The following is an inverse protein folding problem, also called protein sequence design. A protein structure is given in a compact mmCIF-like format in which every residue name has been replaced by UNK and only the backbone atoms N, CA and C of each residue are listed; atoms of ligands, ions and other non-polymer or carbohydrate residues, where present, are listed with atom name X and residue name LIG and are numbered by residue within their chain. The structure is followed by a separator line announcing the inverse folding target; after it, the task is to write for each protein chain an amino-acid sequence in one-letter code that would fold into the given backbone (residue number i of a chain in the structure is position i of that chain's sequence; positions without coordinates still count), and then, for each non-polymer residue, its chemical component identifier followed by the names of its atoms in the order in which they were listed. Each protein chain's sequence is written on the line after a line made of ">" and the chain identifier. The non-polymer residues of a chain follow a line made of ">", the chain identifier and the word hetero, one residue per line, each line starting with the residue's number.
data_IF_138897449186
#
_entry.id   IF_138897449186
#
_cell.length_a   1.000
_cell.length_b   1.000
_cell.length_c   1.000
_cell.angle_alpha   90.00
_cell.angle_beta   90.00
_cell.angle_gamma   90.00
#
_symmetry.space_group_name_H-M   'P 1'
#
loop_
_entity.id
_entity.type
_entity.pdbx_description
1 polymer ?
#
# COMPACT_ATOMS: atom_id res chain seq x y z
N UNK A 1 -6.14 40.93 43.39
CA UNK A 1 -4.71 41.11 44.66
C UNK A 1 -3.91 39.92 44.05
N UNK A 2 -2.96 40.13 43.06
CA UNK A 2 -1.76 39.94 42.94
C UNK A 2 -1.08 38.77 43.55
N UNK A 3 0.06 38.20 42.85
CA UNK A 3 0.84 37.07 42.99
C UNK A 3 1.64 35.90 42.70
N UNK A 4 2.10 35.58 41.93
CA UNK A 4 3.21 34.31 41.37
C UNK A 4 4.19 34.78 42.69
N UNK A 5 5.57 33.87 42.47
CA UNK A 5 6.19 32.67 41.29
C UNK A 5 6.44 31.35 42.25
N UNK A 6 6.59 30.79 40.89
CA UNK A 6 8.05 29.67 41.21
C UNK A 6 8.62 28.40 42.30
N UNK A 7 8.76 27.32 42.40
CA UNK A 7 9.68 26.71 40.87
C UNK A 7 9.67 25.21 40.78
N UNK A 8 9.71 24.33 40.07
CA UNK A 8 10.01 23.36 40.13
C UNK A 8 10.51 23.07 38.70
N UNK A 9 11.84 22.85 38.31
CA UNK A 9 12.24 22.30 36.99
C UNK A 9 12.65 20.91 37.07
N UNK A 10 11.53 20.71 35.84
CA UNK A 10 12.10 19.35 35.08
C UNK A 10 14.08 19.31 34.51
N UNK A 11 14.52 18.65 34.85
CA UNK A 11 15.74 17.82 34.11
C UNK A 11 16.76 16.95 34.46
N UNK A 12 16.98 16.18 34.04
CA UNK A 12 18.08 15.40 33.70
C UNK A 12 19.39 14.92 34.52
N UNK A 13 20.13 14.16 34.28
CA UNK A 13 21.57 13.73 34.45
C UNK A 13 22.13 13.00 35.39
N UNK A 14 23.54 12.28 34.78
CA UNK A 14 24.28 11.31 35.47
C UNK A 14 24.30 10.86 36.34
N UNK A 15 25.08 9.12 35.62
CA UNK A 15 26.16 9.12 35.34
C UNK A 15 27.27 8.55 36.38
N UNK A 16 27.95 8.10 35.84
CA UNK A 16 28.61 7.18 36.21
C UNK A 16 28.69 5.83 37.20
N UNK A 17 28.99 4.64 37.80
CA UNK A 17 30.49 4.32 37.73
C UNK A 17 30.57 3.07 37.33
N UNK A 18 31.43 2.72 36.78
CA UNK A 18 32.90 1.73 36.89
C UNK A 18 33.97 2.09 36.09
N UNK A 19 34.56 2.34 37.07
CA UNK A 19 36.18 2.51 37.19
C UNK A 19 37.32 1.27 37.21
N UNK A 20 38.41 0.87 36.80
CA UNK A 20 39.66 2.07 36.22
C UNK A 20 40.39 1.39 35.37
N UNK A 21 41.65 2.15 35.02
CA UNK A 21 42.83 1.98 34.08
C UNK A 21 43.02 0.65 33.92
N UNK A 22 43.06 -0.20 32.71
CA UNK A 22 44.28 -0.50 31.93
C UNK A 22 44.45 -0.62 30.74
N UNK A 23 44.80 -0.05 29.06
CA UNK A 23 45.03 -0.32 27.86
C UNK A 23 43.78 -0.33 27.37
N UNK A 24 42.88 0.56 26.83
CA UNK A 24 41.74 1.30 25.88
C UNK A 24 42.35 0.67 24.68
N UNK A 25 42.09 -0.97 23.77
CA UNK A 25 42.30 -1.46 22.92
C UNK A 25 42.27 0.07 21.52
N UNK A 26 42.86 0.15 20.83
CA UNK A 26 42.69 1.02 19.68
C UNK A 26 41.82 1.23 18.94
N UNK A 27 40.96 2.31 18.55
CA UNK A 27 39.54 2.27 18.15
C UNK A 27 39.71 0.89 16.94
N UNK A 28 40.53 1.57 16.01
CA UNK A 28 40.44 -0.09 14.61
C UNK A 28 40.52 -1.32 14.95
N UNK A 29 41.33 -1.51 16.17
CA UNK A 29 41.50 -2.79 16.92
C UNK A 29 39.93 -3.01 17.56
N UNK A 30 39.20 -2.43 18.17
CA UNK A 30 37.71 -2.75 18.74
C UNK A 30 36.56 -2.31 17.98
N UNK A 31 36.88 -2.39 16.69
CA UNK A 31 36.08 -2.02 15.37
C UNK A 31 36.08 -3.21 14.67
N UNK A 32 37.21 -3.69 14.94
CA UNK A 32 37.52 -5.18 13.81
C UNK A 32 36.65 -6.76 14.43
N UNK A 33 37.13 -6.23 15.74
CA UNK A 33 36.45 -7.30 17.02
C UNK A 33 34.52 -7.45 16.43
N UNK A 34 33.76 -6.19 16.75
CA UNK A 34 32.27 -6.11 16.68
C UNK A 34 32.25 -6.90 15.09
N UNK A 35 33.14 -6.62 14.37
CA UNK A 35 32.85 -7.64 13.29
C UNK A 35 32.75 -8.87 12.71
N UNK A 36 33.69 -9.31 13.91
CA UNK A 36 34.04 -10.87 14.51
C UNK A 36 32.50 -11.50 14.68
N UNK A 37 31.90 -10.52 15.72
CA UNK A 37 30.85 -11.17 16.38
C UNK A 37 29.63 -10.93 15.54
N UNK A 38 29.47 -10.55 14.55
CA UNK A 38 28.36 -10.50 13.71
C UNK A 38 27.98 -11.46 12.77
N UNK A 39 28.93 -12.64 12.31
CA UNK A 39 29.01 -13.52 11.45
C UNK A 39 29.30 -15.04 11.58
N UNK A 40 29.52 -15.17 13.44
CA UNK A 40 29.61 -16.53 13.91
C UNK A 40 28.54 -16.94 14.03
N UNK A 41 27.17 -16.59 13.50
CA UNK A 41 25.77 -17.11 14.14
C UNK A 41 25.15 -17.80 12.57
N UNK A 42 25.31 -18.60 11.89
CA UNK A 42 24.23 -19.87 11.22
C UNK A 42 25.16 -20.24 10.40
N UNK A 43 25.03 -21.29 11.09
CA UNK A 43 25.89 -23.02 10.96
C UNK A 43 25.29 -23.46 9.65
N UNK A 44 23.48 -22.71 9.08
CA UNK A 44 22.70 -23.61 8.29
C UNK A 44 22.56 -22.36 6.81
N UNK A 45 23.49 -21.66 6.82
CA UNK A 45 23.59 -20.88 5.67
C UNK A 45 24.01 -20.95 4.36
N UNK A 46 23.41 -21.47 3.04
CA UNK A 46 23.86 -21.73 1.79
C UNK A 46 24.83 -21.53 1.18
N UNK A 47 25.27 -20.48 1.62
CA UNK A 47 26.59 -19.82 1.41
C UNK A 47 28.21 -20.22 2.49
N UNK A 48 28.02 -21.58 3.33
CA UNK A 48 28.86 -21.74 3.92
C UNK A 48 28.56 -21.29 5.36
N UNK A 49 29.72 -21.77 6.17
CA UNK A 49 29.77 -21.42 7.40
C UNK A 49 30.82 -20.18 6.87
N UNK A 50 30.10 -18.96 7.06
CA UNK A 50 30.27 -17.57 7.11
C UNK A 50 31.01 -17.37 8.15
N UNK A 51 32.52 -18.05 8.68
CA UNK A 51 33.38 -17.92 9.30
C UNK A 51 34.38 -16.57 8.69
N UNK A 52 34.90 -15.69 10.04
CA UNK A 52 36.18 -15.53 9.85
C UNK A 52 37.19 -16.08 9.14
N UNK A 53 37.84 -15.70 7.18
CA UNK A 53 38.67 -16.15 7.13
C UNK A 53 39.88 -16.33 7.88
N UNK A 54 40.88 -17.94 7.05
CA UNK A 54 42.36 -17.28 7.58
C UNK A 54 43.22 -16.39 7.82
N UNK A 55 42.85 -15.23 6.93
CA UNK A 55 43.09 -14.34 6.40
C UNK A 55 43.23 -12.97 7.22
N UNK A 56 41.68 -13.29 7.62
CA UNK A 56 41.07 -12.23 8.30
C UNK A 56 41.41 -12.30 10.57
N UNK A 57 41.94 -13.14 10.45
CA UNK A 57 42.44 -13.63 11.87
C UNK A 57 43.69 -13.47 12.25
N UNK A 58 44.78 -13.27 10.62
CA UNK A 58 46.05 -12.83 10.52
C UNK A 58 45.92 -11.40 10.78
N UNK A 59 45.16 -11.03 9.87
CA UNK A 59 45.24 -9.46 9.60
C UNK A 59 44.78 -8.76 11.23
N UNK A 60 44.02 -9.41 12.06
CA UNK A 60 43.26 -9.12 13.06
C UNK A 60 45.27 -8.94 14.47
N UNK A 61 45.96 -10.13 14.10
CA UNK A 61 46.74 -9.98 15.13
C UNK A 61 48.01 -9.36 14.50
N UNK A 62 48.07 -8.75 13.20
CA UNK A 62 48.69 -8.05 12.75
C UNK A 62 48.67 -6.69 13.01
N UNK A 63 47.57 -6.32 13.56
CA UNK A 63 46.77 -5.06 13.61
C UNK A 63 47.36 -4.72 15.55
N UNK A 64 47.10 -5.43 16.18
CA UNK A 64 47.39 -6.01 17.31
C UNK A 64 49.19 -5.89 17.52
N UNK A 65 49.77 -5.94 16.66
CA UNK A 65 51.31 -6.01 16.55
C UNK A 65 51.72 -4.48 15.89
N UNK A 66 50.78 -3.80 15.38
CA UNK A 66 51.08 -2.60 15.08
C UNK A 66 50.77 -1.59 16.60
N UNK A 67 49.78 -2.17 16.93
CA UNK A 67 49.45 -1.18 18.14
C UNK A 67 50.55 -1.39 18.90
N UNK A 68 51.19 -2.53 19.78
CA UNK A 68 52.38 -2.61 20.07
C UNK A 68 53.74 -1.95 19.72
N UNK A 69 53.86 -2.24 18.65
CA UNK A 69 54.80 -1.51 18.34
C UNK A 69 54.79 0.44 17.87
N UNK A 70 53.70 0.81 17.91
CA UNK A 70 53.53 2.25 18.12
C UNK A 70 53.26 2.57 19.35
N UNK A 71 53.15 2.04 20.45
CA UNK A 71 53.47 2.65 21.91
C UNK A 71 54.65 2.05 22.14
N UNK A 72 55.60 1.23 21.32
CA UNK A 72 56.76 1.03 22.10
C UNK A 72 57.62 2.09 21.35
N UNK A 73 57.39 2.82 20.39
CA UNK A 73 58.12 3.98 19.72
C UNK A 73 57.51 5.04 20.22
N UNK A 74 56.43 5.49 20.11
CA UNK A 74 55.75 7.01 20.59
C UNK A 74 55.06 6.77 21.66
N UNK A 75 54.84 5.91 22.44
CA UNK A 75 54.43 6.02 24.02
C UNK A 75 52.67 5.95 23.82
N UNK A 76 52.19 6.28 22.53
CA UNK A 76 50.90 6.10 22.42
C UNK A 76 50.69 5.83 21.32
N UNK A 77 49.25 5.07 20.94
CA UNK A 77 48.79 4.84 19.40
C UNK A 77 47.80 5.78 19.37
N UNK A 78 48.62 6.77 18.25
CA UNK A 78 48.02 7.86 17.49
C UNK A 78 47.31 7.69 16.31
N UNK A 79 47.84 6.68 15.61
CA UNK A 79 47.24 5.57 14.46
C UNK A 79 45.51 6.42 14.22
N UNK A 80 45.31 6.74 12.93
CA UNK A 80 43.79 6.81 12.57
C UNK A 80 43.49 5.27 11.89
N UNK A 81 42.60 4.79 12.00
CA UNK A 81 41.67 3.74 11.97
C UNK A 81 42.02 3.36 10.26
N UNK A 82 41.90 4.48 9.43
CA UNK A 82 41.61 4.13 8.43
C UNK A 82 43.68 4.02 7.76
N UNK A 83 44.71 4.60 8.36
CA UNK A 83 45.54 4.54 8.11
C UNK A 83 46.23 3.06 9.01
N UNK A 84 45.84 2.49 9.91
CA UNK A 84 45.92 1.19 10.71
C UNK A 84 45.51 -0.07 9.40
N UNK A 85 44.04 0.38 9.19
CA UNK A 85 43.88 -0.92 8.28
C UNK A 85 44.64 -0.80 6.91
N UNK A 86 44.51 0.40 5.96
CA UNK A 86 45.77 0.58 5.01
C UNK A 86 46.85 -0.47 5.21
N UNK A 87 47.68 -0.06 6.71
CA UNK A 87 49.19 -0.89 6.52
C UNK A 87 48.92 -2.19 6.49
N UNK A 88 47.72 -3.06 7.37
CA UNK A 88 47.63 -4.07 7.77
C UNK A 88 47.19 -5.27 6.20
N UNK A 89 45.85 -4.66 6.15
CA UNK A 89 44.71 -4.93 4.67
C UNK A 89 45.49 -4.45 3.28
N UNK A 90 46.01 -3.52 3.44
CA UNK A 90 46.39 -2.58 2.48
C UNK A 90 45.02 -2.43 1.40
N UNK A 91 45.36 -1.22 0.33
CA UNK A 91 44.54 -1.04 -0.42
C UNK A 91 43.61 -2.49 -0.60
N UNK A 92 42.08 -2.60 -0.63
CA UNK A 92 41.10 -3.79 -0.87
C UNK A 92 41.16 -3.41 -2.85
N UNK A 93 41.95 -3.90 -3.73
CA UNK A 93 41.51 -3.44 -5.00
C UNK A 93 40.34 -4.08 -5.61
N UNK A 94 39.60 -2.93 -4.97
CA UNK A 94 38.05 -2.90 -5.65
C UNK A 94 38.68 -1.99 -6.71
N UNK A 95 38.22 -2.45 -8.19
CA UNK A 95 38.59 -1.93 -9.24
C UNK A 95 38.88 -0.75 -9.38
N UNK A 96 39.96 -0.68 -9.42
CA UNK A 96 40.67 0.68 -10.03
C UNK A 96 40.83 0.50 -11.26
N UNK A 97 39.76 1.55 -11.72
CA UNK A 97 39.15 2.14 -13.45
C UNK A 97 40.65 2.36 -13.90
N UNK A 98 41.23 1.37 -14.66
CA UNK A 98 42.71 1.54 -15.51
C UNK A 98 43.51 0.55 -15.54
N UNK A 99 43.90 -0.32 -14.60
CA UNK A 99 44.90 -1.54 -14.17
C UNK A 99 44.48 -2.72 -15.22
N UNK A 100 44.28 -3.13 -16.38
CA UNK A 100 44.06 -3.77 -17.35
C UNK A 100 42.93 -4.38 -17.33
N UNK A 101 42.26 -5.28 -18.59
CA UNK A 101 41.22 -5.82 -18.61
C UNK A 101 40.21 -6.82 -17.55
N UNK A 102 40.19 -6.06 -16.37
CA UNK A 102 39.52 -6.77 -15.41
C UNK A 102 38.26 -7.40 -15.71
N UNK A 103 37.55 -8.48 -15.08
CA UNK A 103 36.81 -9.19 -15.80
C UNK A 103 34.97 -8.03 -16.53
N UNK A 104 35.17 -8.23 -17.45
CA UNK A 104 33.52 -7.77 -17.82
C UNK A 104 32.38 -7.65 -16.74
N UNK A 105 32.05 -6.37 -16.63
CA UNK A 105 30.44 -6.45 -15.71
C UNK A 105 30.09 -7.40 -17.05
N UNK A 106 29.14 -8.41 -16.07
CA UNK A 106 28.36 -9.50 -16.52
C UNK A 106 27.76 -8.46 -18.21
N UNK A 107 27.60 -9.04 -19.35
CA UNK A 107 26.85 -7.84 -20.46
C UNK A 107 25.20 -8.29 -19.75
N UNK A 108 24.36 -7.26 -19.44
CA UNK A 108 23.37 -7.86 -19.31
C UNK A 108 23.31 -8.67 -20.24
N UNK A 109 22.32 -9.68 -19.76
CA UNK A 109 21.94 -10.86 -20.70
C UNK A 109 21.15 -10.10 -21.61
N UNK A 110 20.94 -10.42 -22.84
CA UNK A 110 20.44 -9.92 -23.79
C UNK A 110 19.24 -10.31 -24.15
N UNK A 111 18.05 -10.29 -23.19
CA UNK A 111 16.29 -10.56 -22.72
C UNK A 111 15.61 -9.30 -23.12
N UNK A 112 16.36 -8.07 -23.38
CA UNK A 112 15.69 -7.23 -23.93
C UNK A 112 14.56 -7.32 -24.96
N UNK A 113 14.81 -7.86 -26.14
CA UNK A 113 14.47 -8.27 -27.36
C UNK A 113 13.13 -9.17 -26.47
N UNK A 114 12.53 -10.06 -25.83
CA UNK A 114 11.70 -10.73 -25.62
C UNK A 114 11.08 -10.00 -24.07
N UNK A 115 11.79 -9.59 -23.01
CA UNK A 115 11.15 -8.81 -22.73
C UNK A 115 10.71 -7.37 -23.12
N UNK A 116 10.71 -6.64 -24.07
CA UNK A 116 10.12 -5.66 -24.59
C UNK A 116 9.05 -5.91 -25.28
N UNK A 117 9.17 -7.11 -26.05
CA UNK A 117 7.69 -7.57 -26.64
C UNK A 117 6.65 -8.24 -25.96
N UNK A 118 7.41 -8.84 -24.89
CA UNK A 118 5.86 -9.19 -23.20
C UNK A 118 5.67 -7.91 -22.77
N UNK A 119 6.28 -6.74 -22.67
CA UNK A 119 5.83 -5.34 -22.53
C UNK A 119 5.13 -4.51 -22.93
N UNK A 120 5.34 -5.09 -24.21
CA UNK A 120 4.54 -4.03 -25.39
C UNK A 120 2.99 -4.49 -25.46
N UNK A 121 3.35 -6.18 -25.95
CA UNK A 121 2.06 -6.78 -25.67
C UNK A 121 1.23 -6.50 -24.25
N UNK A 122 1.65 -6.35 -23.15
CA UNK A 122 1.06 -6.28 -21.91
C UNK A 122 0.35 -4.88 -21.90
N UNK A 123 1.29 -4.12 -22.50
CA UNK A 123 0.41 -2.62 -22.26
C UNK A 123 -0.44 -2.34 -23.27
N UNK A 124 -0.65 -2.88 -24.51
CA UNK A 124 -2.02 -2.93 -25.47
C UNK A 124 -2.86 -3.62 -24.98
N UNK A 125 -2.33 -4.69 -24.31
CA UNK A 125 -3.88 -5.58 -23.28
C UNK A 125 -4.53 -4.70 -22.43
N UNK A 126 -3.74 -4.34 -21.61
CA UNK A 126 -4.33 -3.15 -20.70
C UNK A 126 -5.03 -1.88 -21.10
N UNK A 127 -4.33 -1.84 -22.30
CA UNK A 127 -4.96 -0.39 -22.85
C UNK A 127 -6.57 -0.89 -23.40
N UNK A 128 -6.28 -1.80 -24.53
CA UNK A 128 -7.90 -2.43 -24.64
C UNK A 128 -8.91 -2.93 -23.46
N UNK A 129 -8.20 -3.63 -22.41
CA UNK A 129 -9.01 -3.49 -20.94
C UNK A 129 -9.56 -2.41 -20.23
N UNK A 130 -8.95 -0.95 -20.70
CA UNK A 130 -9.16 0.54 -20.29
C UNK A 130 -10.15 0.72 -21.42
N UNK A 131 -10.18 0.64 -22.57
CA UNK A 131 -11.26 1.02 -23.20
C UNK A 131 -12.45 0.46 -23.38
N UNK A 132 -12.44 -1.17 -23.01
CA UNK A 132 -13.46 -2.08 -22.65
C UNK A 132 -13.95 -1.27 -21.38
N UNK A 133 -13.45 -0.78 -20.55
CA UNK A 133 -13.48 -1.10 -19.24
C UNK A 133 -15.13 0.58 -19.45
N UNK A 134 -14.09 1.81 -20.20
CA UNK A 134 -14.46 3.24 -20.30
C UNK A 134 -16.26 2.43 -21.44
N UNK A 135 -16.25 2.10 -22.19
CA UNK A 135 -17.40 1.26 -23.17
C UNK A 135 -18.23 0.92 -22.18
N UNK A 136 -17.94 -0.20 -20.84
CA UNK A 136 -18.85 -0.69 -19.90
C UNK A 136 -19.67 0.33 -19.06
N UNK A 137 -18.62 1.04 -18.87
CA UNK A 137 -19.49 2.85 -17.61
C UNK A 137 -20.45 3.28 -18.15
N UNK A 138 -19.85 3.59 -19.93
CA UNK A 138 -21.05 3.91 -20.53
C UNK A 138 -22.54 3.75 -21.05
N UNK A 139 -22.04 2.13 -21.27
CA UNK A 139 -23.21 1.21 -21.09
C UNK A 139 -24.12 0.91 -19.87
N UNK A 140 -23.32 0.72 -18.56
CA UNK A 140 -24.25 0.98 -17.68
C UNK A 140 -24.63 2.31 -17.11
N UNK A 141 -24.65 3.64 -17.41
CA UNK A 141 -24.98 4.78 -17.70
C UNK A 141 -26.54 4.71 -18.40
N UNK A 142 -26.42 4.21 -19.97
CA UNK A 142 -27.29 4.57 -20.72
C UNK A 142 -28.35 3.42 -19.75
N UNK A 143 -28.17 2.16 -19.81
CA UNK A 143 -28.85 0.95 -19.13
C UNK A 143 -29.89 2.00 -17.47
N UNK A 144 -29.09 2.34 -17.04
CA UNK A 144 -29.59 3.37 -16.06
C UNK A 144 -30.26 4.18 -16.10
N UNK A 145 -30.40 4.97 -17.32
CA UNK A 145 -31.36 5.90 -17.63
C UNK A 145 -32.40 5.10 -18.37
N UNK A 146 -32.27 4.39 -18.95
CA UNK A 146 -33.04 3.74 -19.73
C UNK A 146 -34.13 2.96 -18.51
N UNK A 147 -33.80 2.78 -17.37
CA UNK A 147 -34.24 2.12 -16.33
C UNK A 147 -35.15 3.01 -15.39
N UNK A 148 -34.78 4.27 -15.28
CA UNK A 148 -35.74 5.07 -14.97
C UNK A 148 -36.75 5.45 -15.60
N UNK A 149 -36.03 5.78 -16.86
CA UNK A 149 -37.63 6.54 -18.06
C UNK A 149 -38.59 4.95 -17.89
N UNK A 150 -38.03 3.36 -17.72
CA UNK A 150 -39.10 2.52 -17.67
C UNK A 150 -40.01 2.57 -16.13
N UNK A 151 -39.28 3.04 -15.29
CA UNK A 151 -40.35 3.22 -14.31
C UNK A 151 -40.85 4.20 -13.90
N UNK A 152 -40.29 5.23 -14.73
CA UNK A 152 -41.43 6.65 -14.55
C UNK A 152 -42.64 6.64 -15.29
N UNK A 153 -42.71 5.52 -16.78
CA UNK A 153 -43.93 4.88 -17.40
C UNK A 153 -44.51 4.39 -17.05
N UNK A 154 -44.11 3.22 -15.84
CA UNK A 154 -45.02 2.35 -15.41
C UNK A 154 -45.88 3.13 -14.24
N UNK A 155 -44.98 3.91 -13.27
CA UNK A 155 -46.02 5.10 -12.49
C UNK A 155 -46.85 5.49 -13.08
N UNK A 156 -47.02 6.49 -14.50
CA UNK A 156 -47.90 6.60 -15.53
C UNK A 156 -49.30 5.90 -15.34
N UNK A 157 -48.50 4.57 -16.13
CA UNK A 157 -49.17 3.79 -16.41
C UNK A 157 -50.32 3.43 -15.30
N UNK A 158 -49.58 3.00 -14.18
CA UNK A 158 -50.62 2.50 -12.57
C UNK A 158 -51.63 3.83 -12.20
N UNK A 159 -51.06 5.11 -12.44
CA UNK A 159 -52.01 6.04 -12.10
C UNK A 159 -53.22 6.17 -13.13
N UNK A 160 -52.86 6.24 -14.45
CA UNK A 160 -53.78 5.70 -15.60
C UNK A 160 -54.86 4.92 -15.41
N UNK A 161 -54.00 3.52 -14.94
CA UNK A 161 -55.33 2.51 -14.74
C UNK A 161 -55.81 2.77 -12.93
N UNK A 162 -55.47 3.21 -12.57
CA UNK A 162 -56.85 3.66 -11.24
C UNK A 162 -57.86 4.61 -11.45
N UNK A 163 -57.23 5.59 -12.29
CA UNK A 163 -58.45 6.83 -13.02
C UNK A 163 -59.33 5.91 -13.83
N UNK A 164 -59.01 5.41 -14.82
CA UNK A 164 -59.81 4.47 -15.24
C UNK A 164 -61.19 3.34 -14.50
N UNK A 165 -59.98 2.67 -13.55
CA UNK A 165 -61.07 1.87 -12.54
C UNK A 165 -61.93 2.68 -11.64
N UNK A 166 -61.62 4.14 -11.31
CA UNK A 166 -62.24 4.86 -10.62
C UNK A 166 -63.76 5.39 -11.85
N UNK A 167 -63.44 5.68 -13.32
CA UNK A 167 -64.33 6.27 -13.72
C UNK A 167 -64.97 5.27 -14.47
N UNK A 168 -64.62 3.38 -14.14
CA UNK A 168 -65.64 2.56 -14.72
C UNK A 168 -66.35 2.13 -13.77
N UNK A 169 -66.24 2.21 -12.33
CA UNK A 169 -66.76 2.12 -11.17
C UNK A 169 -68.08 3.10 -11.26
N UNK A 170 -67.69 4.70 -11.18
CA UNK A 170 -68.61 5.40 -11.20
C UNK A 170 -69.85 5.40 -12.31
N UNK A 171 -69.14 5.14 -13.61
CA UNK A 171 -69.91 4.83 -14.86
C UNK A 171 -71.06 3.84 -14.50
N UNK A 172 -70.43 2.37 -13.68
CA UNK A 172 -71.71 1.55 -13.64
C UNK A 172 -72.51 1.64 -12.42
N UNK A 173 -72.07 2.91 -11.98
CA UNK A 173 -73.28 3.44 -10.30
C UNK A 173 -73.99 4.06 -10.94
N UNK A 174 -73.96 4.69 -11.63
CA UNK A 174 -74.70 6.00 -12.70
C UNK A 174 -75.93 5.38 -13.26
N UNK A 175 -75.50 3.91 -13.96
CA UNK A 175 -76.00 2.87 -14.95
C UNK A 175 -77.04 2.68 -14.23
N UNK A 176 -76.66 2.07 -12.89
CA UNK A 176 -77.48 1.52 -11.62
C UNK A 176 -78.60 2.16 -11.22
N UNK A 177 -78.36 3.43 -11.19
CA UNK A 177 -79.10 4.71 -10.58
C UNK A 177 -80.20 4.94 -11.36
N UNK A 178 -79.56 5.13 -12.88
CA UNK A 178 -80.43 5.55 -14.09
C UNK A 178 -81.58 4.14 -14.38
N UNK A 179 -81.29 3.17 -14.28
CA UNK A 179 -81.64 2.13 -14.08
C UNK A 179 -83.46 1.74 -13.09
N UNK A 180 -82.63 2.19 -11.80
CA UNK A 180 -83.23 2.43 -10.59
C UNK A 180 -84.62 3.68 -10.81
N UNK A 181 -83.85 4.73 -11.05
CA UNK A 181 -85.25 5.89 -11.77
C UNK A 181 -85.88 4.96 -12.94
N UNK A 182 -85.83 4.43 -13.57
CA UNK A 182 -86.98 4.09 -14.67
C UNK A 182 -87.71 3.33 -14.33
N UNK A 183 -87.34 2.45 -12.89
CA UNK A 183 -88.01 1.48 -12.26
C UNK A 183 -88.76 2.13 -11.93
N UNK A 184 -88.41 3.06 -11.20
CA UNK A 184 -89.26 3.75 -10.25
C UNK A 184 -90.65 4.45 -10.63
N UNK A 185 -90.05 5.44 -11.79
CA UNK A 185 -91.16 6.30 -12.70
C UNK A 185 -91.82 4.93 -13.26
N UNK A 186 -91.64 4.15 -14.20
CA UNK A 186 -92.47 3.16 -14.58
C UNK A 186 -93.60 2.47 -13.47
N UNK A 187 -93.09 2.56 -12.16
CA UNK A 187 -94.25 1.95 -11.22
C UNK A 187 -94.98 2.57 -10.98
N UNK A 188 -94.64 4.02 -10.73
CA UNK A 188 -95.60 5.13 -10.66
C UNK A 188 -96.62 5.62 -11.69
N UNK A 189 -96.23 5.48 -12.74
CA UNK A 189 -97.24 5.27 -13.71
C UNK A 189 -98.50 4.30 -13.71
N UNK A 190 -98.01 2.68 -13.53
CA UNK A 190 -98.69 1.79 -13.29
C UNK A 190 -99.60 2.24 -11.77
N UNK A 191 -99.16 2.55 -10.76
CA UNK A 191 -99.91 3.04 -9.62
C UNK A 191 -100.94 4.09 -9.77
N UNK A 192 -100.86 4.95 -10.99
CA UNK A 192 -102.06 6.27 -11.43
C UNK A 192 -102.54 5.30 -12.48
N UNK A 193 -102.26 4.93 -13.14
CA UNK A 193 -103.27 4.15 -13.72
C UNK A 193 -103.92 3.35 -13.26
N UNK A 194 -103.92 2.35 -12.01
CA UNK A 194 -104.75 1.64 -11.31
C UNK A 194 -105.30 2.45 -10.23
N UNK A 195 -104.95 3.75 -9.87
CA UNK A 195 -105.39 4.58 -9.12
C UNK A 195 -107.13 5.22 -10.02
N UNK A 196 -107.04 5.34 -11.31
CA UNK A 196 -108.02 5.93 -11.69
C UNK A 196 -108.78 5.32 -12.66
N UNK A 197 -109.09 3.66 -12.14
CA UNK A 197 -110.49 2.45 -12.75
C UNK A 197 -110.55 2.48 -11.46
#
# INVERSE_FOLDING_TARGET
>A
MINEPSTIPTQDLEGASESLDTQQDPLYVRLFEKTKRHKSTDENSHWGPSGFGPNDEKHFDELKKLHEKEIEKCGEDTLNVEDAYMKVMKHKSGYVRGLGPGARPPKKGGGEGVANEVRVELSSEIQQLKDAAALRETEIETLKASNDNLRASNEELKSSNEELKASVSKMNQDAIEREKRLRDDMQKMFDEMRRRH
#
